data_IF_400966880413
#
_entry.id   IF_400966880413
#
_cell.length_a   1.000
_cell.length_b   1.000
_cell.length_c   1.000
_cell.angle_alpha   90.00
_cell.angle_beta   90.00
_cell.angle_gamma   90.00
#
_symmetry.space_group_name_H-M   'P 1'
#
loop_
_entity.id
_entity.type
_entity.pdbx_description
1 polymer ?
#
# COMPACT_ATOMS: atom_id res chain seq x y z
N UNK A 1 -17.34 1.81 -18.60
CA UNK A 1 -16.51 0.83 -17.24
C UNK A 1 -15.76 1.70 -15.90
N UNK A 2 -16.22 1.76 -14.67
CA UNK A 2 -15.34 2.39 -13.73
C UNK A 2 -14.08 2.91 -14.20
N UNK A 3 -13.16 3.76 -14.13
CA UNK A 3 -12.34 4.34 -14.46
C UNK A 3 -11.53 3.95 -13.23
N UNK A 4 -10.65 3.11 -12.83
CA UNK A 4 -9.62 2.71 -11.26
C UNK A 4 -8.63 3.29 -11.38
N UNK A 5 -8.56 4.50 -10.27
CA UNK A 5 -6.96 5.38 -10.64
C UNK A 5 -5.91 4.81 -9.69
N UNK A 6 -4.84 4.79 -9.87
CA UNK A 6 -3.98 4.39 -9.03
C UNK A 6 -3.54 5.59 -8.60
N UNK A 7 -3.28 5.73 -7.49
CA UNK A 7 -2.47 7.13 -6.91
C UNK A 7 -0.94 6.68 -6.60
N UNK A 8 -0.31 7.14 -7.19
CA UNK A 8 1.10 7.07 -7.20
C UNK A 8 1.60 8.03 -6.32
N UNK A 9 2.26 7.79 -5.16
CA UNK A 9 2.84 9.13 -4.05
C UNK A 9 4.46 9.26 -4.74
N UNK A 10 4.49 10.16 -5.33
CA UNK A 10 5.80 10.54 -5.13
C UNK A 10 6.02 11.45 -4.02
N UNK A 11 7.17 11.62 -3.47
CA UNK A 11 7.95 12.68 -2.41
C UNK A 11 7.75 14.01 -3.13
N UNK A 12 6.95 14.33 -3.59
CA UNK A 12 6.66 15.62 -4.37
C UNK A 12 6.53 16.78 -3.71
N UNK A 13 7.25 18.00 -3.37
CA UNK A 13 6.72 18.83 -2.83
C UNK A 13 5.84 19.72 -2.95
N UNK A 14 5.06 19.11 -3.90
CA UNK A 14 3.76 19.69 -4.55
C UNK A 14 2.26 18.12 -4.00
N UNK A 15 2.19 18.47 -2.90
CA UNK A 15 1.08 17.28 -1.99
C UNK A 15 -0.29 18.11 -2.26
N UNK A 16 -0.32 19.24 -2.41
CA UNK A 16 -1.29 19.94 -3.02
C UNK A 16 -1.89 20.29 -4.44
N UNK A 17 -1.15 19.58 -4.94
CA UNK A 17 -0.65 19.75 -7.07
C UNK A 17 -1.40 17.99 -7.29
N UNK A 18 -1.07 16.97 -6.14
CA UNK A 18 -1.52 15.47 -6.65
C UNK A 18 -2.63 16.02 -5.80
N UNK A 19 -3.18 16.31 -5.04
CA UNK A 19 -4.78 15.95 -4.36
C UNK A 19 -5.87 17.07 -5.46
N UNK A 20 -5.23 17.89 -5.76
CA UNK A 20 -6.09 18.79 -6.54
C UNK A 20 -5.79 18.06 -8.61
N UNK A 21 -5.06 17.15 -8.94
CA UNK A 21 -5.17 16.17 -10.10
C UNK A 21 -5.68 14.90 -9.80
N UNK A 22 -5.96 14.79 -8.52
CA UNK A 22 -6.89 13.74 -8.31
C UNK A 22 -8.37 13.43 -8.22
N UNK A 23 -8.65 14.88 -7.69
CA UNK A 23 -9.89 15.79 -7.83
C UNK A 23 -10.60 16.27 -8.89
N UNK A 24 -9.86 16.60 -10.00
CA UNK A 24 -9.88 16.47 -11.31
C UNK A 24 -10.55 15.15 -11.94
N UNK A 25 -9.58 14.41 -11.41
CA UNK A 25 -10.41 12.79 -11.89
C UNK A 25 -11.43 12.20 -11.34
N UNK A 26 -11.47 12.38 -10.07
CA UNK A 26 -12.63 12.50 -9.54
C UNK A 26 -13.95 13.24 -10.46
N UNK A 27 -13.93 13.70 -10.24
CA UNK A 27 -14.62 14.96 -11.07
C UNK A 27 -14.88 14.75 -12.80
N UNK A 28 -14.14 14.00 -13.35
CA UNK A 28 -13.92 13.49 -14.59
C UNK A 28 -14.35 12.23 -14.64
N UNK A 29 -15.06 11.35 -13.25
CA UNK A 29 -16.19 10.07 -13.43
C UNK A 29 -15.45 9.06 -12.70
N UNK A 30 -13.97 9.33 -12.76
CA UNK A 30 -13.39 7.95 -10.96
C UNK A 30 -13.83 7.53 -10.17
N UNK A 31 -14.63 6.33 -9.72
CA UNK A 31 -15.46 5.84 -9.04
C UNK A 31 -14.92 5.30 -7.90
N UNK A 32 -13.44 5.29 -7.83
CA UNK A 32 -12.77 4.53 -6.64
C UNK A 32 -11.17 5.16 -7.03
N UNK A 33 -10.17 5.08 -5.78
CA UNK A 33 -9.09 5.50 -6.24
C UNK A 33 -8.38 4.14 -5.62
N UNK A 34 -7.25 3.58 -6.40
CA UNK A 34 -5.95 2.66 -5.42
C UNK A 34 -4.91 3.87 -5.27
N UNK A 35 -4.25 3.16 -4.02
CA UNK A 35 -3.08 3.89 -3.77
C UNK A 35 -1.95 3.35 -4.54
N UNK A 36 -0.70 3.75 -4.70
CA UNK A 36 0.30 2.81 -4.79
C UNK A 36 1.04 2.03 -3.39
N UNK A 37 1.65 1.49 -3.44
CA UNK A 37 2.39 0.07 -2.45
C UNK A 37 2.59 1.28 -1.51
N UNK A 38 2.71 1.31 -0.21
CA UNK A 38 3.41 1.98 0.53
C UNK A 38 3.61 1.20 1.75
N UNK A 39 4.55 1.13 3.28
CA UNK A 39 4.98 0.12 3.91
C UNK A 39 4.77 1.03 5.33
N UNK A 40 4.31 2.27 5.22
CA UNK A 40 3.96 3.37 6.62
C UNK A 40 2.20 3.56 6.52
N UNK A 41 1.65 3.13 6.94
CA UNK A 41 0.23 2.94 7.24
C UNK A 41 -0.23 4.59 7.45
N UNK A 42 0.82 5.55 8.65
CA UNK A 42 0.40 6.47 8.97
C UNK A 42 0.21 7.23 7.63
N UNK A 43 1.21 7.29 7.14
CA UNK A 43 1.59 8.12 5.25
C UNK A 43 0.05 8.19 5.03
N UNK A 44 -0.79 6.72 5.16
CA UNK A 44 -1.68 6.59 4.00
C UNK A 44 -2.99 7.19 4.63
N UNK A 45 -3.11 7.03 6.02
CA UNK A 45 -3.94 8.08 6.65
C UNK A 45 -4.03 9.21 6.69
N UNK A 46 -2.78 9.66 6.90
CA UNK A 46 -2.67 11.64 6.64
C UNK A 46 -3.06 11.47 4.77
N UNK A 47 -3.26 10.74 3.90
CA UNK A 47 -3.20 10.99 2.73
C UNK A 47 -4.99 11.30 2.23
N UNK A 48 -5.30 9.73 3.21
CA UNK A 48 -7.24 9.72 3.00
C UNK A 48 -8.01 10.91 3.61
N UNK A 49 -7.17 11.48 4.80
CA UNK A 49 -7.42 12.95 5.11
C UNK A 49 -7.47 13.84 4.22
N UNK A 50 -6.14 14.46 3.72
CA UNK A 50 -5.86 15.31 2.88
C UNK A 50 -7.45 15.37 1.94
N UNK A 51 -7.22 13.78 1.61
CA UNK A 51 -8.04 14.18 0.60
C UNK A 51 -9.80 14.79 0.89
N UNK A 52 -10.44 13.72 1.81
CA UNK A 52 -11.49 14.49 2.69
C UNK A 52 -11.25 15.99 3.17
N UNK A 53 -10.58 16.17 3.59
CA UNK A 53 -10.22 17.68 3.14
C UNK A 53 -10.58 18.35 1.86
N UNK A 54 -10.02 17.95 0.81
CA UNK A 54 -9.94 17.82 -0.68
C UNK A 54 -11.90 17.66 -0.88
N UNK A 55 -12.90 17.11 -0.69
CA UNK A 55 -13.89 16.59 -0.65
C UNK A 55 -14.07 15.94 -1.74
N UNK A 56 -12.78 14.53 -1.77
CA UNK A 56 -12.93 13.15 -2.60
C UNK A 56 -13.69 12.53 -2.15
N UNK A 57 -15.01 11.84 -2.25
CA UNK A 57 -15.58 11.25 -1.63
C UNK A 57 -15.70 9.54 -2.13
N UNK A 58 -15.09 9.28 -3.06
CA UNK A 58 -14.97 8.22 -3.86
C UNK A 58 -14.18 7.15 -3.09
N UNK A 59 -14.14 6.06 -2.48
CA UNK A 59 -13.37 5.28 -2.01
C UNK A 59 -12.05 4.83 -2.41
N UNK A 60 -11.09 5.14 -1.15
CA UNK A 60 -9.58 4.57 -1.63
C UNK A 60 -8.78 3.45 -1.19
N UNK A 61 -8.53 2.65 -1.85
CA UNK A 61 -8.34 1.47 -1.23
C UNK A 61 -6.81 1.55 -1.08
N UNK A 62 -6.23 1.31 -0.61
CA UNK A 62 -5.05 1.21 -0.10
C UNK A 62 -4.42 -0.17 -1.03
N UNK A 63 -3.08 -0.21 -1.65
CA UNK A 63 -1.93 -0.90 -2.03
C UNK A 63 -1.19 -1.34 -0.67
N UNK A 64 -1.21 -2.85 -0.75
CA UNK A 64 -0.10 -3.59 0.11
C UNK A 64 0.58 -4.45 -0.99
N UNK A 65 1.62 -4.23 -0.82
CA UNK A 65 2.85 -5.45 -1.54
C UNK A 65 3.16 -6.22 -0.12
N UNK A 66 3.32 -7.54 -0.03
CA UNK A 66 4.31 -8.41 0.53
C UNK A 66 6.15 -8.50 -0.32
N UNK A 67 6.60 -7.94 0.61
CA UNK A 67 8.20 -8.12 0.02
C UNK A 67 8.50 -9.05 0.81
N UNK A 68 8.80 -9.82 0.01
CA UNK A 68 9.37 -11.88 0.35
C UNK A 68 10.54 -12.20 -0.13
N UNK A 69 11.40 -10.72 -0.58
CA UNK A 69 13.10 -10.98 -1.53
C UNK A 69 13.40 -10.06 -1.26
N UNK A 70 15.00 -9.69 -1.18
CA UNK A 70 15.69 -8.44 -1.16
C UNK A 70 15.88 -7.56 -2.29
N UNK A 71 15.57 -8.64 -3.47
CA UNK A 71 15.79 -8.14 -4.97
C UNK A 71 14.28 -6.91 -5.02
N UNK A 72 13.45 -7.65 -4.38
CA UNK A 72 11.87 -6.75 -4.28
C UNK A 72 12.30 -5.22 -4.10
N UNK A 73 12.82 -5.05 -2.62
CA UNK A 73 13.24 -3.97 -2.38
C UNK A 73 14.21 -3.28 -3.07
N UNK A 74 15.48 -3.24 -3.46
CA UNK A 74 15.83 -2.42 -4.57
C UNK A 74 14.88 -1.75 -5.21
N UNK A 75 14.15 -2.86 -6.15
CA UNK A 75 13.11 -2.36 -7.30
C UNK A 75 12.35 -1.43 -6.28
N UNK A 76 11.51 -1.94 -5.79
CA UNK A 76 10.69 -0.48 -5.06
C UNK A 76 11.52 0.40 -4.63
N UNK A 77 12.46 0.84 -3.99
CA UNK A 77 13.05 2.22 -3.27
C UNK A 77 13.24 2.69 -4.87
N UNK A 78 13.51 2.07 -6.20
CA UNK A 78 14.02 2.87 -7.04
C UNK A 78 12.77 2.93 -7.94
N UNK A 79 11.71 2.24 -8.28
CA UNK A 79 10.75 2.70 -8.90
C UNK A 79 9.50 3.31 -8.19
N UNK A 80 9.38 3.04 -7.31
CA UNK A 80 8.72 3.93 -6.78
C UNK A 80 8.65 4.82 -5.73
N UNK A 81 9.66 5.29 -5.47
CA UNK A 81 10.16 6.43 -4.27
C UNK A 81 9.74 5.81 -2.72
N UNK A 82 9.58 4.64 -2.74
CA UNK A 82 8.66 3.97 -1.38
C UNK A 82 9.87 4.39 -0.24
N UNK A 83 9.56 4.98 0.82
CA UNK A 83 9.99 5.10 1.76
C UNK A 83 9.59 3.84 3.07
N UNK A 84 10.97 3.66 3.78
CA UNK A 84 10.82 2.08 4.57
C UNK A 84 11.07 2.62 5.65
N UNK A 85 9.67 2.52 6.72
CA UNK A 85 9.55 2.91 8.12
C UNK A 85 10.81 1.81 8.48
N UNK A 86 11.22 2.58 9.87
CA UNK A 86 12.48 1.71 10.53
C UNK A 86 12.35 0.40 10.70
N UNK A 87 11.19 0.45 11.57
CA UNK A 87 10.57 -1.45 11.67
C UNK A 87 11.20 -1.84 10.77
N UNK A 88 10.40 -1.75 9.52
CA UNK A 88 10.51 -2.54 8.44
C UNK A 88 12.22 -2.62 7.83
N UNK A 89 12.61 -1.79 7.89
CA UNK A 89 14.36 -1.39 7.64
C UNK A 89 15.03 -2.76 8.49
N UNK A 90 14.72 -2.48 9.40
CA UNK A 90 15.13 -3.47 10.90
C UNK A 90 14.71 -4.59 10.66
N UNK A 91 13.43 -5.52 9.72
CA UNK A 91 13.43 -6.71 9.28
C UNK A 91 14.16 -6.79 8.29
N UNK A 92 13.82 -5.72 7.12
CA UNK A 92 14.91 -6.46 6.01
C UNK A 92 16.64 -6.79 6.46
N UNK A 93 17.03 -5.45 7.18
CA UNK A 93 18.50 -5.96 7.37
C UNK A 93 18.88 -7.23 8.20
N UNK A 94 17.74 -7.70 9.53
CA UNK A 94 18.01 -8.96 9.89
C UNK A 94 18.33 -10.03 9.40
N UNK A 95 16.85 -10.27 8.22
CA UNK A 95 17.01 -11.67 7.73
C UNK A 95 16.99 -11.12 6.01
N UNK A 96 17.81 -10.79 5.45
CA UNK A 96 18.09 -10.12 4.07
C UNK A 96 19.17 -11.49 3.88
N UNK A 97 20.31 -11.71 4.15
CA UNK A 97 20.24 -12.99 3.93
C UNK A 97 20.25 -14.91 3.97
N UNK A 98 18.54 -14.37 4.67
CA UNK A 98 18.03 -15.66 5.08
C UNK A 98 16.55 -15.65 3.70
N UNK A 99 16.19 -16.13 2.70
CA UNK A 99 15.66 -16.07 2.20
C UNK A 99 14.21 -16.66 3.03
N UNK A 100 14.10 -17.89 3.78
CA UNK A 100 13.04 -18.43 4.19
C UNK A 100 12.67 -17.62 5.35
N UNK A 101 13.81 -17.14 6.37
CA UNK A 101 13.19 -16.05 7.21
C UNK A 101 12.37 -14.90 6.61
N UNK A 102 13.05 -13.85 5.40
CA UNK A 102 12.23 -12.87 5.10
C UNK A 102 11.13 -12.53 4.51
N UNK A 103 10.91 -14.32 3.67
CA UNK A 103 9.85 -14.42 2.78
C UNK A 103 8.90 -14.35 4.41
N UNK A 104 9.15 -14.89 5.46
CA UNK A 104 7.69 -15.19 6.51
C UNK A 104 7.63 -13.98 7.20
N UNK A 105 9.08 -13.26 7.41
CA UNK A 105 8.94 -11.81 8.30
C UNK A 105 7.81 -11.32 7.30
N UNK A 106 8.41 -10.96 5.86
CA UNK A 106 7.63 -9.58 4.79
C UNK A 106 6.37 -10.17 4.97
N UNK A 107 5.96 -11.35 5.38
CA UNK A 107 4.38 -11.87 4.94
C UNK A 107 3.49 -11.53 6.29
N UNK A 108 4.20 -11.65 7.55
CA UNK A 108 3.77 -11.24 8.73
C UNK A 108 4.06 -9.44 8.54
N UNK A 109 4.74 -8.53 8.34
CA UNK A 109 4.73 -7.23 8.06
C UNK A 109 3.48 -6.62 7.42
N UNK A 110 3.30 -7.14 6.36
CA UNK A 110 2.25 -6.99 5.68
C UNK A 110 0.86 -7.22 6.18
N UNK A 111 0.38 -8.47 6.81
CA UNK A 111 -0.73 -8.86 7.71
C UNK A 111 -0.89 -7.86 8.48
N UNK A 112 0.01 -7.43 9.22
CA UNK A 112 -0.02 -6.35 10.18
C UNK A 112 -0.88 -5.42 9.63
N UNK A 113 0.13 -5.06 8.71
CA UNK A 113 -0.69 -3.67 8.03
C UNK A 113 -1.93 -3.93 7.28
N UNK A 114 -2.24 -4.64 6.92
CA UNK A 114 -4.16 -5.45 6.61
C UNK A 114 -4.92 -4.83 7.97
N UNK A 115 -4.26 -5.57 9.08
CA UNK A 115 -5.28 -5.42 9.86
C UNK A 115 -4.95 -4.10 11.00
N UNK A 116 -4.10 -3.56 10.45
CA UNK A 116 -4.51 -2.36 10.92
C UNK A 116 -4.76 -1.22 10.28
N UNK A 117 -5.06 -1.62 9.04
CA UNK A 117 -6.19 -0.29 8.05
C UNK A 117 -7.30 -1.21 8.50
N UNK A 118 -7.74 -2.43 8.76
CA UNK A 118 -9.18 -2.89 8.79
C UNK A 118 -9.69 -2.41 10.29
N UNK A 119 -9.20 -2.48 11.19
CA UNK A 119 -8.80 -1.58 12.45
C UNK A 119 -9.65 -0.24 12.40
N UNK A 120 -9.06 0.49 11.26
CA UNK A 120 -9.41 2.45 11.03
C UNK A 120 -10.31 2.53 10.12
N UNK A 121 -11.08 1.21 9.81
CA UNK A 121 -12.33 1.32 9.01
C UNK A 121 -12.06 1.34 7.37
N UNK A 122 -11.25 1.15 7.46
CA UNK A 122 -10.93 1.13 5.46
C UNK A 122 -11.34 -0.55 5.39
N UNK A 123 -11.99 -0.44 3.96
CA UNK A 123 -13.07 -2.01 3.95
C UNK A 123 -12.28 -2.58 2.92
N UNK A 124 -11.25 -2.26 2.24
CA UNK A 124 -10.79 -2.88 1.05
C UNK A 124 -9.56 -2.78 0.95
N UNK A 125 -8.80 -3.70 0.11
CA UNK A 125 -7.19 -4.13 0.39
C UNK A 125 -7.09 -4.33 -1.30
N UNK A 126 -6.12 -3.23 -1.91
CA UNK A 126 -5.36 -3.85 -3.36
C UNK A 126 -3.96 -4.43 -3.02
N UNK A 127 -4.36 -5.96 -3.51
CA UNK A 127 -3.04 -7.20 -2.79
C UNK A 127 -2.12 -6.67 -3.97
N UNK A 128 -0.75 -6.33 -4.26
CA UNK A 128 0.30 -6.64 -5.07
C UNK A 128 0.58 -7.84 -4.96
N UNK A 129 0.73 -8.53 -5.69
CA UNK A 129 1.17 -10.09 -5.43
C UNK A 129 2.53 -10.20 -6.01
N UNK A 130 2.84 -9.53 -7.42
CA UNK A 130 3.78 -9.77 -8.25
C UNK A 130 3.65 -10.94 -8.87
N UNK A 131 2.69 -11.48 -9.32
CA UNK A 131 1.90 -12.88 -9.87
C UNK A 131 2.58 -13.76 -9.16
N UNK A 132 2.28 -14.03 -7.94
CA UNK A 132 3.05 -15.16 -6.81
C UNK A 132 1.54 -15.27 -6.22
N UNK A 133 1.42 -16.92 -6.49
CA UNK A 133 0.00 -17.35 -6.17
C UNK A 133 -0.13 -17.90 -4.43
N UNK A 134 1.15 -17.93 -4.48
CA UNK A 134 1.94 -17.90 -2.70
C UNK A 134 1.42 -17.24 -1.83
N UNK A 135 1.93 -16.11 -1.85
CA UNK A 135 1.57 -14.48 -1.54
C UNK A 135 -0.09 -14.42 -1.81
N UNK A 136 -0.81 -14.76 -2.83
CA UNK A 136 -1.61 -14.43 -2.41
C UNK A 136 -2.50 -15.21 -1.90
N UNK A 137 -2.84 -16.74 -1.87
CA UNK A 137 -3.08 -17.60 -1.00
C UNK A 137 -2.72 -17.40 0.46
N UNK A 138 -1.27 -17.17 0.61
CA UNK A 138 -1.10 -17.22 2.28
C UNK A 138 -1.86 -15.50 2.54
N UNK A 139 -2.02 -14.49 1.75
CA UNK A 139 -2.29 -13.03 2.63
C UNK A 139 -4.19 -13.37 2.74
N UNK A 140 -5.06 -14.29 1.84
CA UNK A 140 -6.48 -14.55 1.84
C UNK A 140 -6.68 -15.24 3.39
N UNK A 141 -5.74 -16.80 3.77
CA UNK A 141 -5.55 -17.59 4.32
C UNK A 141 -5.57 -16.45 5.65
N UNK A 142 -4.85 -15.61 5.78
CA UNK A 142 -4.73 -14.84 6.97
C UNK A 142 -5.51 -13.49 7.06
N UNK A 143 -6.62 -13.50 6.42
CA UNK A 143 -7.51 -12.29 6.86
C UNK A 143 -8.63 -12.81 6.79
N UNK A 144 -8.89 -14.13 6.35
CA UNK A 144 -10.43 -14.61 5.87
C UNK A 144 -11.52 -14.29 6.68
N UNK A 145 -11.44 -14.52 8.44
CA UNK A 145 -12.10 -14.09 9.35
C UNK A 145 -12.10 -12.82 9.64
N UNK A 146 -11.44 -12.03 9.30
CA UNK A 146 -11.16 -10.55 9.78
C UNK A 146 -11.70 -9.91 8.54
N UNK A 147 -12.23 -10.18 7.56
CA UNK A 147 -12.57 -8.84 6.30
C UNK A 147 -14.06 -9.34 5.92
#
# INVERSE_FOLDING_TARGET
SAASDVYKRQETENRVSEIRNLKTKVNAGAEVLISQLFFDNDQFFHFVDDCKIAEIDVPIIPGIMPVINASQIKRMVTMCGASFPEKFQKIINRYEDNREALFDAGMSYALSQIIDLLVNDIHGIHLYTMNNPVVAKRICEGIRNII
#
